data_IF_255157972433
#
_entry.id   IF_255157972433
#
_cell.length_a   1.000
_cell.length_b   1.000
_cell.length_c   1.000
_cell.angle_alpha   90.00
_cell.angle_beta   90.00
_cell.angle_gamma   90.00
#
_symmetry.space_group_name_H-M   'P 1'
#
loop_
_entity.id
_entity.type
_entity.pdbx_description
1 polymer ?
#
# COMPACT_ATOMS: atom_id res chain seq x y z
N UNK A 1 -15.15 -0.71 5.67
CA UNK A 1 -13.58 -1.51 4.73
C UNK A 1 -13.60 -2.77 4.80
N UNK A 2 -13.43 -3.70 4.21
CA UNK A 2 -13.17 -5.12 4.03
C UNK A 2 -12.68 -5.51 5.59
N UNK A 3 -11.45 -4.88 5.75
CA UNK A 3 -10.48 -5.41 7.36
C UNK A 3 -11.79 -4.85 8.28
N UNK A 4 -12.14 -3.76 8.23
CA UNK A 4 -13.42 -3.20 9.73
C UNK A 4 -14.29 -4.22 9.52
N UNK A 5 -14.79 -4.46 8.60
CA UNK A 5 -15.83 -6.12 8.69
C UNK A 5 -15.27 -7.08 9.00
N UNK A 6 -14.39 -7.62 8.78
CA UNK A 6 -13.51 -8.81 9.24
C UNK A 6 -13.25 -9.04 10.94
N UNK A 7 -12.74 -7.08 10.95
CA UNK A 7 -12.12 -7.29 12.35
C UNK A 7 -13.24 -7.11 13.07
N UNK A 8 -14.60 -6.35 12.99
CA UNK A 8 -15.36 -6.16 14.07
C UNK A 8 -16.03 -7.57 14.17
N UNK A 9 -16.52 -8.64 13.00
CA UNK A 9 -17.15 -9.61 13.01
C UNK A 9 -15.96 -11.32 13.97
N UNK A 10 -14.55 -11.07 13.60
CA UNK A 10 -13.80 -11.73 14.45
C UNK A 10 -13.75 -11.40 16.12
N UNK A 11 -13.73 -10.25 16.06
CA UNK A 11 -13.58 -9.53 17.67
C UNK A 11 -14.71 -9.86 18.81
N UNK A 12 -16.12 -9.25 18.08
CA UNK A 12 -16.90 -9.44 18.59
C UNK A 12 -17.43 -10.86 18.84
N UNK A 13 -17.01 -12.07 18.03
CA UNK A 13 -17.06 -13.48 18.46
C UNK A 13 -16.08 -13.53 19.49
N UNK A 14 -14.76 -13.81 19.76
CA UNK A 14 -13.74 -14.09 20.43
C UNK A 14 -13.67 -13.70 21.58
N UNK A 15 -14.13 -11.93 21.63
CA UNK A 15 -14.83 -11.44 22.83
C UNK A 15 -16.02 -11.81 23.57
N UNK A 16 -16.96 -12.30 23.25
CA UNK A 16 -18.07 -12.31 23.47
C UNK A 16 -18.60 -12.51 24.99
N UNK A 17 -17.71 -12.62 25.47
CA UNK A 17 -17.88 -13.16 26.94
C UNK A 17 -16.70 -11.91 27.91
N UNK A 18 -16.22 -11.43 27.55
CA UNK A 18 -15.44 -10.32 27.57
C UNK A 18 -15.91 -8.86 28.60
N UNK A 19 -15.61 -8.62 29.74
CA UNK A 19 -16.78 -7.41 30.47
C UNK A 19 -15.55 -6.37 30.46
N UNK A 20 -14.53 -6.58 30.13
CA UNK A 20 -13.84 -5.11 29.70
C UNK A 20 -13.88 -4.55 28.51
N UNK A 21 -14.45 -3.57 27.96
CA UNK A 21 -14.59 -2.79 26.75
C UNK A 21 -12.94 -2.17 26.67
N UNK A 22 -12.24 -2.12 26.88
CA UNK A 22 -11.00 -1.19 27.44
C UNK A 22 -10.50 -2.44 26.25
N UNK A 23 -9.75 -3.56 26.80
CA UNK A 23 -9.99 -4.90 25.89
C UNK A 23 -10.04 -5.14 24.89
N UNK A 24 -11.31 -5.18 24.62
CA UNK A 24 -11.96 -5.25 22.82
C UNK A 24 -12.07 -4.26 22.37
N UNK A 25 -11.95 -3.13 22.74
CA UNK A 25 -11.36 -2.00 21.66
C UNK A 25 -9.91 -1.87 21.29
N UNK A 26 -8.92 -2.12 22.26
CA UNK A 26 -7.88 -2.49 22.11
C UNK A 26 -7.22 -3.92 20.80
N UNK A 27 -8.27 -4.75 21.33
CA UNK A 27 -8.09 -6.04 20.51
C UNK A 27 -8.68 -5.51 19.38
N UNK A 28 -9.90 -4.91 18.95
CA UNK A 28 -9.82 -4.37 17.48
C UNK A 28 -9.10 -3.32 17.06
N UNK A 29 -8.61 -2.48 17.82
CA UNK A 29 -7.51 -1.21 16.84
C UNK A 29 -6.39 -2.05 16.22
N UNK A 30 -5.74 -2.99 17.06
CA UNK A 30 -4.74 -4.12 17.02
C UNK A 30 -4.72 -4.83 15.71
N UNK A 31 -6.04 -5.44 15.75
CA UNK A 31 -6.69 -6.12 14.76
C UNK A 31 -6.53 -5.51 12.97
N UNK A 32 -7.46 -4.63 13.25
CA UNK A 32 -7.74 -3.37 11.63
C UNK A 32 -6.41 -3.20 11.56
N UNK A 33 -5.49 -2.84 12.31
CA UNK A 33 -4.15 -2.47 11.76
C UNK A 33 -3.36 -3.23 10.97
N UNK A 34 -3.32 -4.46 11.51
CA UNK A 34 -2.71 -5.68 11.04
C UNK A 34 -3.16 -6.00 9.43
N UNK A 35 -4.65 -6.33 9.75
CA UNK A 35 -5.09 -6.38 8.69
C UNK A 35 -5.62 -5.72 7.48
N UNK A 36 -5.62 -4.21 7.64
CA UNK A 36 -5.84 -2.94 6.58
C UNK A 36 -4.64 -3.15 6.46
N UNK A 37 -3.35 -2.98 6.59
CA UNK A 37 -1.76 -3.07 6.19
C UNK A 37 -1.47 -4.25 5.30
N UNK A 38 -1.84 -5.39 6.05
CA UNK A 38 -1.62 -6.39 4.72
C UNK A 38 -2.46 -6.30 3.66
N UNK A 39 -3.54 -6.08 3.71
CA UNK A 39 -4.15 -6.01 2.36
C UNK A 39 -4.02 -5.08 1.64
N UNK A 40 -3.67 -4.05 2.27
CA UNK A 40 -3.45 -2.60 1.46
C UNK A 40 -1.99 -2.81 0.79
N UNK A 41 -0.97 -3.78 1.38
CA UNK A 41 0.27 -3.75 0.61
C UNK A 41 0.15 -4.53 -0.33
N UNK A 42 -1.03 -5.66 -0.48
CA UNK A 42 -1.02 -6.74 -1.66
C UNK A 42 -1.97 -6.20 -2.47
N UNK A 43 -2.43 -5.54 -1.99
CA UNK A 43 -3.53 -4.62 -3.33
C UNK A 43 -2.80 -3.28 -4.09
N UNK A 44 -1.97 -2.62 -3.40
CA UNK A 44 -1.52 -1.43 -3.88
C UNK A 44 0.08 -1.79 -4.78
N UNK A 45 0.50 -2.92 -4.39
CA UNK A 45 2.43 -3.00 -5.13
C UNK A 45 2.27 -3.30 -6.54
N UNK A 46 1.18 -4.06 -6.83
CA UNK A 46 1.03 -4.26 -8.57
C UNK A 46 1.13 -2.85 -9.28
N UNK A 47 -0.28 -2.16 -8.78
CA UNK A 47 -0.74 -1.19 -9.41
C UNK A 47 0.11 0.30 -9.53
N UNK A 48 0.53 -0.01 -8.45
CA UNK A 48 1.77 1.27 -8.04
C UNK A 48 3.03 1.17 -9.02
N UNK A 49 3.42 0.01 -8.95
CA UNK A 49 4.46 -0.40 -9.84
C UNK A 49 4.24 0.57 -11.02
N UNK A 50 3.31 -0.21 -11.77
CA UNK A 50 2.87 0.18 -12.87
C UNK A 50 2.86 1.15 -13.19
N UNK A 51 1.89 2.65 -12.35
CA UNK A 51 2.41 3.80 -12.47
C UNK A 51 2.91 4.68 -12.62
N UNK A 52 3.80 4.33 -11.21
CA UNK A 52 5.44 4.93 -11.17
C UNK A 52 6.27 4.54 -12.51
N UNK A 53 6.15 3.87 -13.15
CA UNK A 53 6.75 3.13 -14.36
C UNK A 53 6.34 3.96 -15.61
N UNK A 54 5.29 4.29 -15.88
CA UNK A 54 4.98 4.76 -16.73
C UNK A 54 4.74 6.42 -16.80
N UNK A 55 4.58 7.11 -15.50
CA UNK A 55 4.28 8.69 -15.16
C UNK A 55 6.27 8.53 -15.27
N UNK A 56 7.20 7.61 -14.98
CA UNK A 56 8.67 7.87 -14.84
C UNK A 56 9.26 8.07 -16.47
N UNK A 57 8.27 7.21 -17.20
CA UNK A 57 8.70 7.17 -18.70
C UNK A 57 8.22 8.19 -19.34
N UNK A 58 7.39 8.74 -19.23
CA UNK A 58 6.78 9.91 -20.19
C UNK A 58 7.36 11.54 -19.14
N UNK A 59 7.92 11.38 -17.90
CA UNK A 59 8.35 12.18 -17.99
C UNK A 59 10.20 12.52 -18.30
N UNK A 60 10.53 11.42 -18.70
CA UNK A 60 12.10 11.10 -19.05
C UNK A 60 12.21 11.41 -20.46
N UNK A 61 11.23 10.50 -21.06
CA UNK A 61 11.35 10.54 -22.37
C UNK A 61 11.42 11.59 -23.13
N UNK A 62 10.69 12.54 -22.89
CA UNK A 62 11.14 13.83 -24.02
C UNK A 62 12.79 14.46 -23.87
N UNK A 63 13.31 13.92 -22.55
CA UNK A 63 14.60 15.08 -22.43
C UNK A 63 15.77 13.77 -22.85
N UNK A 64 15.40 12.80 -23.25
CA UNK A 64 16.22 11.81 -23.79
C UNK A 64 16.64 11.82 -25.23
N UNK A 65 17.69 12.02 -26.24
CA UNK A 65 17.35 12.31 -27.44
C UNK A 65 17.38 10.56 -27.58
N UNK A 66 15.99 10.46 -28.01
CA UNK A 66 16.20 8.79 -28.31
C UNK A 66 16.27 8.19 -29.79
N UNK A 67 17.54 8.95 -30.38
CA UNK A 67 17.86 8.98 -31.74
C UNK A 67 18.10 7.60 -32.06
N UNK A 68 19.36 7.26 -30.98
CA UNK A 68 20.13 5.60 -30.96
C UNK A 68 18.86 4.64 -30.21
N UNK A 69 19.58 3.34 -30.32
CA UNK A 69 18.72 2.36 -29.62
C UNK A 69 19.53 2.04 -28.36
N UNK A 70 20.31 2.30 -27.99
CA UNK A 70 21.23 2.16 -26.81
C UNK A 70 20.81 3.46 -25.85
N UNK A 71 20.48 4.49 -26.33
CA UNK A 71 19.63 5.77 -25.27
C UNK A 71 17.80 5.28 -25.12
N UNK A 72 17.52 4.37 -25.68
CA UNK A 72 16.09 3.69 -25.08
C UNK A 72 16.15 2.71 -24.69
N UNK A 73 17.20 1.98 -24.34
CA UNK A 73 17.09 0.86 -23.86
C UNK A 73 18.02 1.82 -21.90
N UNK A 74 19.15 2.11 -22.54
CA UNK A 74 19.04 2.83 -20.88
C UNK A 74 17.96 3.82 -19.94
N UNK A 75 17.20 4.55 -20.51
CA UNK A 75 16.24 5.01 -21.03
C UNK A 75 15.27 4.00 -19.44
N UNK A 76 14.95 2.51 -20.39
CA UNK A 76 13.82 1.58 -19.52
C UNK A 76 15.02 1.53 -18.54
N UNK A 77 16.03 0.92 -18.36
CA UNK A 77 16.75 0.62 -17.32
C UNK A 77 16.28 1.70 -16.51
N UNK A 78 16.96 3.09 -15.99
CA UNK A 78 16.86 4.22 -14.90
C UNK A 78 15.39 4.18 -14.77
N UNK A 79 14.32 4.14 -15.38
CA UNK A 79 12.70 3.84 -15.09
C UNK A 79 12.66 3.12 -14.36
N UNK A 80 13.01 1.44 -14.62
CA UNK A 80 12.81 0.58 -14.04
C UNK A 80 13.82 0.80 -12.59
N UNK A 81 15.06 1.13 -12.48
CA UNK A 81 15.69 0.90 -11.24
C UNK A 81 14.98 2.19 -10.34
N UNK A 82 14.21 3.23 -10.77
CA UNK A 82 13.87 4.72 -9.92
C UNK A 82 12.14 3.85 -9.39
N UNK A 83 11.59 2.82 -10.14
CA UNK A 83 10.87 2.72 -9.83
C UNK A 83 10.59 1.37 -8.81
N UNK A 84 11.78 0.59 -8.90
CA UNK A 84 11.83 -0.56 -8.09
C UNK A 84 12.47 0.00 -6.61
N UNK A 85 13.37 1.32 -6.51
CA UNK A 85 13.83 1.70 -5.40
C UNK A 85 12.52 2.54 -4.47
N UNK A 86 11.65 3.13 -5.49
CA UNK A 86 10.97 3.92 -4.77
C UNK A 86 9.13 3.36 -4.55
N UNK A 87 9.37 2.10 -4.36
CA UNK A 87 8.41 1.12 -4.83
C UNK A 87 7.31 0.78 -3.06
N UNK A 88 8.53 0.46 -2.67
CA UNK A 88 8.60 -0.10 -1.41
C UNK A 88 7.89 1.18 -0.49
N UNK A 89 8.67 2.46 -0.12
CA UNK A 89 8.64 4.44 0.06
C UNK A 89 7.13 4.27 0.03
N UNK A 90 6.24 3.86 -1.62
CA UNK A 90 5.73 4.80 -1.56
C UNK A 90 4.05 3.39 -1.34
N UNK A 91 4.86 2.32 -1.01
CA UNK A 91 4.06 0.92 -0.33
C UNK A 91 3.33 1.32 1.16
N UNK A 92 4.52 1.49 1.35
CA UNK A 92 4.73 2.32 3.86
C UNK A 92 3.59 3.35 3.40
N UNK A 93 3.90 4.28 2.15
CA UNK A 93 2.79 5.80 2.54
C UNK A 93 1.26 5.29 2.70
N UNK A 94 1.13 4.41 1.70
CA UNK A 94 -0.12 3.90 1.22
C UNK A 94 -0.97 3.04 2.68
N UNK A 95 0.00 2.12 2.47
CA UNK A 95 -0.40 1.30 4.00
C UNK A 95 -0.67 2.20 5.45
N UNK A 96 0.20 2.85 5.72
CA UNK A 96 -0.09 4.16 6.80
C UNK A 96 -1.06 4.54 6.74
N UNK A 97 -1.42 5.24 5.13
CA UNK A 97 -3.19 5.94 5.10
C UNK A 97 -4.33 5.41 5.17
N UNK A 98 -4.29 3.96 4.88
CA UNK A 98 -5.23 3.32 5.07
C UNK A 98 -5.17 2.78 6.03
N UNK A 99 -4.35 2.23 7.06
CA UNK A 99 -4.22 2.27 8.51
C UNK A 99 -5.23 2.83 9.11
N UNK A 100 -4.42 4.43 9.21
CA UNK A 100 -5.21 5.56 9.93
C UNK A 100 -6.55 5.52 10.03
N UNK A 101 -6.60 5.50 8.38
CA UNK A 101 -8.56 5.71 8.14
C UNK A 101 -9.04 4.13 8.69
N UNK A 102 -8.46 3.02 8.26
CA UNK A 102 -9.29 2.31 9.25
C UNK A 102 -9.03 2.03 10.40
N UNK A 103 -8.57 2.85 11.30
CA UNK A 103 -8.90 3.18 13.66
C UNK A 103 -9.39 3.97 13.07
N UNK A 104 -10.06 4.82 12.25
CA UNK A 104 -11.39 6.26 12.83
C UNK A 104 -12.16 5.36 12.21
N UNK A 105 -12.50 4.18 11.13
CA UNK A 105 -13.64 3.79 10.63
C UNK A 105 -14.11 2.58 11.55
N UNK A 106 -13.08 1.79 12.65
CA UNK A 106 -13.09 0.53 13.29
C UNK A 106 -14.03 1.52 14.55
#
# INVERSE_FOLDING_TARGET
>A
TISCLTTREMVTKDFAMEPDEGMLKKAAQLMVSSVAGSLALVTCREPLRVSLTNHLWQLLAPHVPTKDSNDSAVLEQVVHVLSTDNLELGCTLIEKAVVDKALKDI
#
